data_IF_067021457071
#
_entry.id   IF_067021457071
#
_cell.length_a   1.000
_cell.length_b   1.000
_cell.length_c   1.000
_cell.angle_alpha   90.00
_cell.angle_beta   90.00
_cell.angle_gamma   90.00
#
_symmetry.space_group_name_H-M   'P 1'
#
loop_
_entity.id
_entity.type
_entity.pdbx_description
1 polymer ?
#
# COMPACT_ATOMS: atom_id res chain seq x y z
N UNK A 1 17.71 1.88 0.48
CA UNK A 1 16.03 1.16 -0.02
C UNK A 1 15.18 1.35 -0.88
N UNK A 2 15.24 0.56 -2.09
CA UNK A 2 13.67 0.85 -2.96
C UNK A 2 12.50 0.68 -2.46
N UNK A 3 12.00 2.17 -2.72
CA UNK A 3 10.75 1.66 -1.51
C UNK A 3 9.76 1.59 -2.96
N UNK A 4 9.53 0.18 -3.18
CA UNK A 4 8.19 -0.22 -4.52
C UNK A 4 7.45 0.35 -4.14
N UNK A 5 6.57 1.09 -4.98
CA UNK A 5 5.91 1.61 -5.13
C UNK A 5 4.25 1.30 -6.16
N UNK A 6 2.97 1.03 -6.06
CA UNK A 6 2.11 0.42 -6.80
C UNK A 6 1.45 1.93 -6.91
N UNK A 7 0.79 2.17 -7.73
CA UNK A 7 -0.31 2.95 -8.24
C UNK A 7 -1.40 2.48 -7.96
N UNK A 8 -2.62 2.98 -7.73
CA UNK A 8 -4.26 2.47 -7.88
C UNK A 8 -4.95 1.83 -8.78
N UNK A 9 -4.05 1.77 -9.50
CA UNK A 9 -4.39 0.45 -11.17
C UNK A 9 -3.69 -0.62 -10.35
N UNK A 10 -2.50 -0.92 -10.17
CA UNK A 10 -1.83 -2.19 -9.65
C UNK A 10 -2.23 -2.64 -8.19
N UNK A 11 -2.83 -2.09 -7.38
CA UNK A 11 -3.54 -2.25 -5.99
C UNK A 11 -4.64 -3.15 -6.36
N UNK A 12 -5.17 -2.00 -7.30
CA UNK A 12 -6.62 -2.80 -7.74
C UNK A 12 -6.35 -4.11 -8.47
N UNK A 13 -5.35 -4.37 -9.19
CA UNK A 13 -5.49 -5.76 -9.50
C UNK A 13 -4.79 -6.65 -8.91
N UNK A 14 -4.00 -6.29 -7.72
CA UNK A 14 -3.63 -7.41 -7.04
C UNK A 14 -4.67 -7.73 -5.53
N UNK A 15 -5.56 -6.63 -4.88
CA UNK A 15 -7.13 -6.42 -4.47
C UNK A 15 -7.91 -7.23 -5.05
N UNK A 16 -7.88 -7.49 -6.25
CA UNK A 16 -9.30 -8.09 -7.23
C UNK A 16 -10.52 -7.14 -7.07
N UNK A 17 -10.30 -5.75 -6.82
CA UNK A 17 -11.13 -4.49 -6.56
C UNK A 17 -10.96 -3.80 -7.52
N UNK A 18 -12.30 -2.81 -7.47
CA UNK A 18 -12.14 -1.64 -7.98
C UNK A 18 -11.55 -0.58 -7.80
N UNK A 19 -10.42 0.38 -9.08
CA UNK A 19 -9.74 1.10 -8.92
C UNK A 19 -10.54 2.57 -7.45
N UNK A 20 -11.89 3.13 -7.68
CA UNK A 20 -12.23 3.34 -6.33
C UNK A 20 -12.42 3.00 -5.47
N UNK A 21 -12.62 1.57 -5.14
CA UNK A 21 -12.62 0.86 -3.83
C UNK A 21 -11.16 1.03 -2.94
N UNK A 22 -10.18 1.17 -4.10
CA UNK A 22 -8.81 1.58 -3.75
C UNK A 22 -8.57 3.00 -3.11
N UNK A 23 -9.06 3.83 -3.92
CA UNK A 23 -9.36 5.57 -3.36
C UNK A 23 -9.94 5.47 -1.75
N UNK A 24 -11.17 4.48 -1.60
CA UNK A 24 -11.81 4.69 -0.73
C UNK A 24 -11.40 3.94 0.75
N UNK A 25 -9.91 2.72 0.41
CA UNK A 25 -9.37 2.44 1.23
C UNK A 25 -7.99 3.28 1.92
N UNK A 26 -8.14 4.37 1.06
CA UNK A 26 -6.83 5.43 1.15
C UNK A 26 -7.48 6.21 2.05
N UNK A 27 -8.86 6.85 1.37
CA UNK A 27 -9.47 8.03 2.06
C UNK A 27 -9.75 7.25 3.37
N UNK A 28 -9.87 6.01 3.94
CA UNK A 28 -10.21 5.50 5.10
C UNK A 28 -9.09 5.06 6.13
N UNK A 29 -8.14 5.80 5.58
CA UNK A 29 -6.73 5.46 6.04
C UNK A 29 -5.85 4.05 6.23
N UNK A 30 -6.62 2.55 6.15
CA UNK A 30 -6.54 1.58 6.22
C UNK A 30 -5.41 1.15 4.97
N UNK A 31 -5.09 2.02 4.21
CA UNK A 31 -4.12 2.08 3.29
C UNK A 31 -2.79 2.81 3.26
N UNK A 32 -1.58 3.31 4.02
CA UNK A 32 -1.11 4.89 3.60
C UNK A 32 -0.47 5.00 2.25
N UNK A 33 -1.11 5.60 1.43
CA UNK A 33 0.13 6.26 0.60
C UNK A 33 1.23 6.79 1.05
N UNK A 34 2.51 6.86 0.27
CA UNK A 34 3.50 7.61 0.32
C UNK A 34 3.34 9.29 0.02
N UNK A 35 2.54 9.70 -1.54
CA UNK A 35 3.14 11.07 -1.79
C UNK A 35 1.91 10.88 -2.78
N UNK A 36 1.21 11.79 -2.86
CA UNK A 36 0.04 12.63 -4.00
C UNK A 36 1.63 13.21 -4.82
N UNK A 37 1.83 12.55 -6.04
CA UNK A 37 3.14 13.38 -6.79
C UNK A 37 2.46 13.77 -7.70
N UNK A 38 1.56 15.32 -7.80
CA UNK A 38 0.57 15.97 -8.34
C UNK A 38 -0.73 15.29 -8.24
N UNK A 39 -1.54 14.56 -9.04
CA UNK A 39 -2.60 14.02 -9.27
C UNK A 39 -2.60 12.18 -8.47
N UNK A 40 -1.24 11.91 -8.38
CA UNK A 40 -1.36 10.15 -8.66
C UNK A 40 -0.57 10.27 -7.54
N UNK A 41 -1.73 9.19 -6.96
CA UNK A 41 -1.60 8.32 -5.68
C UNK A 41 -0.73 6.91 -5.55
N UNK A 42 0.50 6.89 -5.03
CA UNK A 42 1.48 6.09 -4.86
C UNK A 42 1.31 5.59 -3.72
N UNK A 43 1.60 3.82 -3.68
CA UNK A 43 0.95 3.36 -2.25
C UNK A 43 1.93 2.34 -2.19
N UNK A 44 2.91 2.38 -1.33
CA UNK A 44 4.10 1.57 -0.78
C UNK A 44 3.73 0.00 -1.05
N UNK A 45 4.41 -0.59 -1.18
CA UNK A 45 4.40 -1.83 -1.15
C UNK A 45 3.96 -2.57 0.63
N UNK A 46 4.82 -2.19 1.76
CA UNK A 46 4.74 -2.21 2.86
C UNK A 46 3.18 -1.81 3.23
N UNK A 47 2.99 -1.04 2.70
CA UNK A 47 1.38 -0.17 3.41
C UNK A 47 0.23 -1.08 2.87
N UNK A 48 0.64 -1.95 1.61
CA UNK A 48 -0.63 -2.32 0.93
C UNK A 48 -0.05 -4.37 1.58
N UNK A 49 0.69 -5.03 1.91
CA UNK A 49 1.21 -5.99 2.50
C UNK A 49 0.60 -5.90 3.96
N UNK A 50 0.81 -4.57 5.16
CA UNK A 50 0.50 -4.42 6.58
C UNK A 50 -1.12 -4.25 6.15
N UNK A 51 -2.17 -3.95 4.97
CA UNK A 51 -3.45 -4.11 4.92
C UNK A 51 -3.48 -5.42 4.44
N UNK A 52 -2.94 -6.22 3.87
CA UNK A 52 -3.31 -7.88 3.55
C UNK A 52 -3.17 -8.53 4.31
N UNK A 53 -1.70 -8.69 5.06
CA UNK A 53 -1.47 -9.56 6.17
C UNK A 53 -2.30 -8.75 7.15
N UNK A 54 -3.29 -8.26 7.62
CA UNK A 54 -2.92 -7.66 9.19
C UNK A 54 -2.21 -7.12 10.30
N UNK A 55 -0.94 -6.92 9.41
CA UNK A 55 -0.01 -6.60 10.08
C UNK A 55 0.46 -4.92 10.37
N UNK A 56 1.19 -4.67 11.55
CA UNK A 56 1.49 -3.50 11.55
C UNK A 56 2.63 -3.03 10.63
N UNK A 57 3.37 -1.81 9.69
CA UNK A 57 4.42 -1.96 9.34
C UNK A 57 5.39 -1.93 10.00
N UNK A 58 5.08 -1.70 11.31
CA UNK A 58 6.88 -2.12 12.13
C UNK A 58 6.76 -3.48 11.77
N UNK A 59 6.26 -4.50 12.33
CA UNK A 59 5.89 -5.84 12.62
C UNK A 59 6.84 -6.39 11.15
N UNK A 60 6.00 -5.86 10.04
CA UNK A 60 6.57 -6.29 8.51
C UNK A 60 7.95 -6.06 8.17
N UNK A 61 8.44 -4.54 9.03
CA UNK A 61 10.08 -4.54 8.78
C UNK A 61 11.20 -5.20 9.86
N UNK A 62 10.36 -5.61 10.59
CA UNK A 62 11.33 -6.83 11.76
C UNK A 62 11.46 -8.00 10.96
N UNK A 63 10.24 -8.43 10.50
CA UNK A 63 10.14 -9.34 9.64
C UNK A 63 11.26 -9.79 8.49
N UNK A 64 11.39 -8.76 7.74
CA UNK A 64 12.60 -7.99 6.69
C UNK A 64 13.90 -8.06 6.74
N UNK A 65 13.86 -7.51 8.29
CA UNK A 65 15.55 -7.40 8.65
C UNK A 65 16.11 -9.02 9.43
N UNK A 66 15.77 -9.98 8.54
CA UNK A 66 16.04 -11.17 9.58
C UNK A 66 16.71 -11.92 8.04
N UNK A 67 16.21 -11.43 6.86
CA UNK A 67 17.02 -11.72 5.80
C UNK A 67 18.38 -11.13 5.55
#
# INVERSE_FOLDING_TARGET
MELSLYTVKEVSNILKCSPAKVYELVRQAKIKPVTRVGKKILIPVISLNSFILGKSVEELLKLKSID
#
